data_IF_849522725477
#
_entry.id   IF_849522725477
#
_cell.length_a   1.000
_cell.length_b   1.000
_cell.length_c   1.000
_cell.angle_alpha   90.00
_cell.angle_beta   90.00
_cell.angle_gamma   90.00
#
_symmetry.space_group_name_H-M   'P 1'
#
loop_
_entity.id
_entity.type
_entity.pdbx_description
1 polymer ?
#
# COMPACT_ATOMS: atom_id res chain seq x y z
N UNK A 1 15.46 1.70 1.90
CA UNK A 1 15.35 2.58 2.92
C UNK A 1 14.12 3.31 3.61
N UNK A 2 14.28 3.38 4.88
CA UNK A 2 12.67 3.80 5.86
C UNK A 2 13.09 4.85 5.58
N UNK A 3 11.56 5.52 5.44
CA UNK A 3 11.95 7.13 5.48
C UNK A 3 10.82 7.45 7.13
N UNK A 4 11.91 8.45 7.57
CA UNK A 4 11.12 9.21 8.85
C UNK A 4 10.53 10.69 8.81
N UNK A 5 9.17 10.60 9.21
CA UNK A 5 8.56 11.96 9.29
C UNK A 5 8.97 12.78 10.75
N UNK A 6 8.73 14.20 10.48
CA UNK A 6 9.78 14.54 12.00
C UNK A 6 8.84 16.17 11.81
N UNK A 7 8.88 16.56 13.31
CA UNK A 7 8.59 17.32 13.50
C UNK A 7 9.19 18.44 13.97
N UNK A 8 10.12 19.65 13.98
CA UNK A 8 10.74 19.76 14.55
C UNK A 8 10.78 21.75 14.47
N UNK A 9 11.49 22.71 15.00
CA UNK A 9 12.17 23.80 14.89
C UNK A 9 13.01 24.54 14.35
N UNK A 10 13.15 24.88 13.49
CA UNK A 10 13.73 25.38 12.35
C UNK A 10 14.16 26.92 13.20
N UNK A 11 15.30 27.87 12.73
CA UNK A 11 15.50 29.63 12.62
C UNK A 11 14.26 30.28 11.70
N UNK A 12 13.30 29.84 11.08
CA UNK A 12 12.16 29.85 10.49
C UNK A 12 11.19 29.32 11.00
N UNK A 13 10.98 28.64 11.94
CA UNK A 13 9.28 28.27 12.99
C UNK A 13 9.44 26.87 13.13
N UNK A 14 8.59 26.24 12.88
CA UNK A 14 8.03 25.15 12.98
C UNK A 14 7.86 24.23 11.22
N UNK A 15 8.73 23.29 11.92
CA UNK A 15 8.90 22.29 10.07
C UNK A 15 8.59 20.94 10.17
N UNK A 16 7.93 20.78 9.41
CA UNK A 16 7.31 19.50 9.42
C UNK A 16 7.73 18.76 7.74
N UNK A 17 8.21 17.87 7.82
CA UNK A 17 9.02 17.03 6.88
C UNK A 17 9.71 15.56 6.85
N UNK A 18 9.63 14.89 5.99
CA UNK A 18 10.39 13.62 5.89
C UNK A 18 11.56 13.82 5.60
N UNK A 19 12.20 12.37 5.78
CA UNK A 19 14.51 12.39 5.58
C UNK A 19 14.24 10.64 5.66
N UNK A 20 14.87 10.56 4.70
CA UNK A 20 14.83 9.20 4.30
C UNK A 20 16.22 8.55 5.31
N UNK A 21 16.43 7.49 6.01
CA UNK A 21 17.30 7.04 6.62
C UNK A 21 17.17 5.59 7.39
N UNK A 22 18.38 5.23 6.96
CA UNK A 22 18.91 3.66 7.85
C UNK A 22 17.92 3.58 8.89
N UNK A 23 17.76 4.04 10.21
CA UNK A 23 17.52 3.92 11.28
C UNK A 23 17.72 5.43 12.20
N UNK A 24 16.84 5.51 12.78
CA UNK A 24 16.36 6.85 13.61
C UNK A 24 17.81 7.42 13.78
N UNK A 25 18.71 7.14 14.43
CA UNK A 25 19.97 7.78 14.80
C UNK A 25 20.51 8.51 13.66
N UNK A 26 20.55 7.81 12.31
CA UNK A 26 21.04 8.57 11.14
C UNK A 26 19.85 9.65 10.70
N UNK A 27 18.50 9.17 10.51
CA UNK A 27 17.66 10.46 10.69
C UNK A 27 17.77 11.36 11.72
N UNK A 28 18.01 10.99 12.86
CA UNK A 28 18.28 12.38 13.63
C UNK A 28 19.70 13.35 13.47
N UNK A 29 21.03 12.31 13.23
CA UNK A 29 22.13 13.14 12.94
C UNK A 29 21.44 14.05 11.77
N UNK A 30 21.33 13.08 10.27
CA UNK A 30 21.06 14.13 9.05
C UNK A 30 20.00 15.56 9.66
N UNK A 31 19.00 15.50 10.44
CA UNK A 31 18.30 16.86 10.89
C UNK A 31 19.17 17.69 11.17
N UNK A 32 19.86 16.89 12.26
CA UNK A 32 20.84 18.41 13.37
C UNK A 32 22.08 18.79 12.49
N UNK A 33 22.31 18.50 11.40
CA UNK A 33 23.42 18.73 10.68
C UNK A 33 22.09 20.30 9.65
N UNK A 34 21.19 19.64 9.17
CA UNK A 34 19.84 20.91 9.06
C UNK A 34 19.90 21.69 9.56
N UNK A 35 20.22 21.82 10.79
CA UNK A 35 19.88 22.96 11.50
C UNK A 35 18.26 22.77 12.56
N UNK A 36 17.88 21.93 12.16
CA UNK A 36 16.51 21.31 12.49
C UNK A 36 16.16 20.66 14.06
N UNK A 37 15.94 21.42 14.73
CA UNK A 37 15.89 20.92 16.38
C UNK A 37 14.39 19.90 17.01
N UNK A 38 14.74 18.66 16.54
CA UNK A 38 13.63 17.50 16.32
C UNK A 38 12.86 17.65 17.70
N UNK A 39 11.73 17.98 17.84
CA UNK A 39 10.36 17.67 18.79
C UNK A 39 9.71 16.40 18.67
N UNK A 40 9.78 16.11 17.60
CA UNK A 40 9.34 14.52 17.29
C UNK A 40 9.91 13.66 16.02
N UNK A 41 10.33 12.40 16.35
CA UNK A 41 10.68 11.96 14.83
C UNK A 41 9.81 10.46 15.01
N UNK A 42 8.99 9.77 14.00
CA UNK A 42 8.48 8.85 14.16
C UNK A 42 8.83 7.95 12.62
N UNK A 43 8.91 6.62 12.43
CA UNK A 43 9.16 6.07 11.38
C UNK A 43 7.79 5.57 10.29
N UNK A 44 8.05 6.46 9.29
CA UNK A 44 6.55 6.45 8.59
C UNK A 44 6.28 4.86 8.11
N UNK A 45 4.91 4.31 8.83
CA UNK A 45 4.40 3.06 8.07
C UNK A 45 4.69 3.42 6.99
N UNK A 46 4.60 2.01 6.34
CA UNK A 46 4.54 1.95 5.07
C UNK A 46 3.04 2.00 4.45
N UNK A 47 2.52 2.76 3.53
CA UNK A 47 1.18 2.82 2.76
C UNK A 47 0.63 1.93 2.70
N UNK A 48 -0.27 1.03 3.24
CA UNK A 48 -0.87 0.14 3.13
C UNK A 48 -1.22 -0.15 1.46
N UNK A 49 -0.74 -1.35 1.29
CA UNK A 49 -1.19 -1.93 -0.41
C UNK A 49 -2.52 -1.84 -0.86
N UNK A 50 -3.49 -1.68 0.16
CA UNK A 50 -5.18 -1.59 -0.20
C UNK A 50 -4.98 0.07 -0.62
N UNK A 51 -4.60 0.94 0.05
CA UNK A 51 -4.49 2.49 -0.49
C UNK A 51 -3.55 2.32 -1.45
N UNK A 52 -2.67 1.55 -1.95
CA UNK A 52 -2.42 1.63 -3.58
C UNK A 52 -3.30 1.25 -4.45
N UNK A 53 -3.93 0.16 -4.67
CA UNK A 53 -5.05 -0.28 -5.25
C UNK A 53 -6.14 0.68 -5.33
N UNK A 54 -6.56 1.61 -4.28
CA UNK A 54 -7.62 2.58 -4.07
C UNK A 54 -6.74 3.72 -4.86
N UNK A 55 -6.02 4.09 -5.00
CA UNK A 55 -4.83 5.12 -5.52
C UNK A 55 -5.56 5.18 -7.10
N UNK A 56 -4.65 3.30 -7.80
CA UNK A 56 -4.77 3.55 -8.87
C UNK A 56 -6.15 2.88 -9.32
N UNK A 57 -7.21 2.43 -8.33
CA UNK A 57 -8.50 2.59 -9.21
C UNK A 57 -9.10 3.95 -8.94
N UNK A 58 -8.74 4.75 -8.70
CA UNK A 58 -9.29 6.27 -8.90
C UNK A 58 -8.62 6.87 -10.23
N UNK A 59 -6.95 6.57 -10.23
CA UNK A 59 -6.18 7.10 -11.31
C UNK A 59 -7.36 6.58 -12.78
N UNK A 60 -7.78 4.93 -12.85
CA UNK A 60 -8.25 4.48 -13.64
C UNK A 60 -9.45 5.04 -14.09
N UNK A 61 -10.48 5.74 -13.42
CA UNK A 61 -11.53 6.06 -13.63
C UNK A 61 -11.25 7.56 -14.58
N UNK A 62 -10.27 8.29 -14.08
CA UNK A 62 -9.97 9.69 -14.35
C UNK A 62 -9.15 9.66 -15.80
N UNK A 63 -8.60 8.39 -16.02
CA UNK A 63 -7.82 8.25 -17.25
C UNK A 63 -8.47 7.93 -18.28
N UNK A 64 -9.74 7.12 -18.17
CA UNK A 64 -10.73 6.75 -18.90
C UNK A 64 -11.39 8.01 -19.23
N UNK A 65 -11.36 8.68 -18.40
CA UNK A 65 -12.25 10.10 -18.92
C UNK A 65 -11.03 11.09 -19.57
N UNK A 66 -10.04 10.64 -20.19
CA UNK A 66 -8.77 11.38 -20.99
C UNK A 66 -8.19 12.50 -20.27
N UNK A 67 -8.08 12.40 -18.55
CA UNK A 67 -7.73 13.62 -17.87
C UNK A 67 -6.17 13.29 -18.21
N UNK A 68 -5.93 14.17 -17.90
CA UNK A 68 -4.15 13.91 -17.59
C UNK A 68 -3.98 13.14 -16.30
N UNK A 69 -2.53 12.56 -15.93
CA UNK A 69 -2.10 11.93 -14.38
C UNK A 69 -2.09 13.24 -13.68
N UNK A 70 -2.14 14.20 -13.81
CA UNK A 70 -1.83 15.44 -12.84
C UNK A 70 -3.42 15.62 -12.36
N UNK A 71 -4.56 16.11 -13.27
CA UNK A 71 -5.47 16.19 -12.72
C UNK A 71 -6.07 15.15 -12.53
N UNK A 72 -5.85 14.02 -12.53
CA UNK A 72 -6.39 12.51 -11.89
C UNK A 72 -6.05 12.66 -10.28
N UNK A 73 -4.77 13.27 -10.24
CA UNK A 73 -4.43 12.87 -8.85
C UNK A 73 -5.05 13.90 -8.26
N UNK A 74 -5.00 15.17 -8.85
CA UNK A 74 -5.81 16.26 -7.97
C UNK A 74 -7.29 16.17 -7.88
N UNK A 75 -7.90 15.61 -8.60
CA UNK A 75 -9.17 14.71 -8.44
C UNK A 75 -9.52 13.70 -6.98
N UNK A 76 -8.48 12.87 -6.93
CA UNK A 76 -8.21 11.98 -6.21
C UNK A 76 -7.84 12.79 -4.80
N UNK A 77 -6.89 13.70 -4.76
CA UNK A 77 -6.79 14.45 -3.45
C UNK A 77 -7.94 15.21 -2.88
N UNK A 78 -9.48 15.36 -3.29
CA UNK A 78 -10.15 15.56 -2.51
C UNK A 78 -11.22 14.57 -2.05
N UNK A 79 -10.73 12.90 -1.66
CA UNK A 79 -11.28 12.35 -1.15
C UNK A 79 -11.60 12.77 0.09
N UNK A 80 -12.37 12.11 0.69
CA UNK A 80 -12.60 11.95 2.21
C UNK A 80 -11.28 10.99 3.40
N UNK A 81 -10.56 10.52 2.66
CA UNK A 81 -9.79 9.41 3.02
C UNK A 81 -8.36 10.49 3.10
N UNK A 82 -7.98 10.69 4.63
CA UNK A 82 -6.67 11.45 5.10
C UNK A 82 -5.58 10.49 4.22
N UNK A 83 -5.58 9.58 4.37
CA UNK A 83 -4.57 8.66 3.64
C UNK A 83 -4.14 8.85 2.21
N UNK A 84 -4.98 8.77 1.29
CA UNK A 84 -5.01 9.15 -0.04
C UNK A 84 -4.99 10.22 -0.15
N UNK A 85 -5.07 11.36 0.54
CA UNK A 85 -5.15 12.99 0.06
C UNK A 85 -3.36 12.91 0.20
N UNK A 86 -2.45 12.47 1.27
CA UNK A 86 -1.63 12.53 1.70
C UNK A 86 -0.38 12.17 0.78
N UNK A 87 -1.15 10.85 0.19
CA UNK A 87 -0.24 10.13 -0.83
C UNK A 87 -0.58 10.66 -2.47
N UNK A 88 -1.79 11.18 -2.65
CA UNK A 88 -1.59 12.05 -3.90
C UNK A 88 -1.10 13.80 -3.78
N UNK A 89 -0.83 13.87 -2.91
CA UNK A 89 -0.37 15.46 -2.35
C UNK A 89 1.42 14.58 -2.37
N UNK A 90 1.66 13.73 -2.19
CA UNK A 90 3.32 13.14 -2.35
C UNK A 90 3.39 13.22 -3.83
N UNK A 91 2.38 12.44 -4.24
CA UNK A 91 2.36 12.20 -6.10
C UNK A 91 2.70 13.31 -6.71
N UNK A 92 1.83 14.68 -6.34
CA UNK A 92 1.62 15.63 -6.85
C UNK A 92 2.88 16.28 -7.16
N UNK A 93 3.31 16.57 -5.64
CA UNK A 93 4.73 17.46 -5.51
C UNK A 93 5.90 16.71 -6.42
N UNK A 94 5.78 15.54 -6.20
CA UNK A 94 7.10 14.96 -6.61
C UNK A 94 7.20 14.98 -8.35
N UNK A 95 5.60 14.85 -9.30
CA UNK A 95 5.74 15.00 -10.25
C UNK A 95 5.73 16.34 -10.69
N UNK A 96 5.46 17.16 -10.17
CA UNK A 96 6.32 19.10 -9.99
C UNK A 96 7.55 19.27 -10.45
N UNK A 97 8.09 18.13 -9.51
CA UNK A 97 9.71 17.85 -9.16
C UNK A 97 10.60 17.64 -11.02
N UNK A 98 9.31 17.24 -11.81
CA UNK A 98 9.95 16.27 -12.76
C UNK A 98 10.19 14.66 -12.41
N UNK A 99 9.69 13.97 -11.36
CA UNK A 99 10.01 12.55 -11.33
C UNK A 99 8.57 12.03 -11.71
N UNK A 100 9.83 10.65 -12.36
CA UNK A 100 8.97 9.92 -12.83
C UNK A 100 7.69 9.05 -12.15
N UNK A 101 6.84 9.13 -12.80
CA UNK A 101 5.76 8.31 -11.32
C UNK A 101 6.03 7.57 -11.45
N UNK A 102 6.23 5.99 -11.79
CA UNK A 102 6.59 4.44 -11.48
C UNK A 102 8.20 4.62 -9.94
N UNK A 103 8.96 5.76 -10.46
CA UNK A 103 9.43 6.15 -8.72
C UNK A 103 9.04 6.50 -7.77
N UNK A 104 8.31 7.96 -8.21
CA UNK A 104 7.44 8.54 -6.92
C UNK A 104 6.70 6.97 -6.06
N UNK A 105 5.84 6.12 -7.02
CA UNK A 105 5.12 4.96 -6.19
C UNK A 105 6.05 3.74 -5.58
N UNK A 106 7.22 3.66 -6.28
CA UNK A 106 8.04 2.93 -5.27
C UNK A 106 8.49 3.21 -4.35
N UNK A 107 8.43 4.73 -4.12
CA UNK A 107 8.85 5.51 -2.92
C UNK A 107 7.94 5.59 -1.79
N UNK A 108 6.68 5.82 -2.33
CA UNK A 108 5.34 5.95 -1.49
C UNK A 108 5.07 4.41 -1.21
N UNK A 109 5.25 3.41 -1.54
CA UNK A 109 4.55 2.35 -1.56
C UNK A 109 5.56 1.01 -1.76
N UNK A 110 6.89 1.38 -1.10
CA UNK A 110 8.13 0.40 -1.05
C UNK A 110 7.42 -0.86 -0.76
N UNK A 111 5.96 -1.94 -0.03
CA UNK A 111 5.90 -3.22 -0.01
C UNK A 111 4.97 -3.91 -0.95
N UNK A 112 4.51 -2.91 -2.65
CA UNK A 112 4.30 -2.94 -4.11
C UNK A 112 5.00 -3.80 -4.37
N UNK A 113 4.44 -5.07 -5.04
CA UNK A 113 5.52 -6.03 -5.90
C UNK A 113 6.07 -5.11 -6.89
N UNK A 114 7.00 -5.64 -7.24
CA UNK A 114 8.09 -5.23 -8.25
C UNK A 114 7.47 -5.25 -9.64
N UNK A 115 6.87 -6.21 -9.91
CA UNK A 115 6.51 -6.50 -11.40
C UNK A 115 5.38 -5.64 -11.37
N UNK A 116 4.60 -5.09 -10.55
CA UNK A 116 3.17 -4.34 -11.14
C UNK A 116 3.74 -3.18 -11.01
N UNK A 117 5.23 -2.47 -10.28
CA UNK A 117 5.55 -1.05 -10.60
C UNK A 117 6.84 -1.57 -11.75
N UNK A 118 7.14 -2.50 -12.19
CA UNK A 118 7.62 -2.81 -13.74
C UNK A 118 6.52 -2.54 -14.89
N UNK A 119 5.32 -2.70 -14.66
CA UNK A 119 4.23 -2.90 -15.58
C UNK A 119 3.59 -0.84 -15.74
N UNK A 120 3.71 -0.39 -14.70
CA UNK A 120 3.52 0.84 -14.51
C UNK A 120 4.45 1.74 -14.83
N UNK A 121 5.92 1.62 -15.19
CA UNK A 121 7.18 1.96 -15.50
C UNK A 121 6.93 1.71 -16.95
N UNK A 122 6.77 0.51 -17.48
CA UNK A 122 6.29 0.66 -19.43
C UNK A 122 5.41 1.02 -19.61
N UNK A 123 4.45 1.21 -18.99
CA UNK A 123 3.26 2.41 -19.90
C UNK A 123 3.37 3.70 -19.44
N UNK A 124 3.97 4.02 -18.42
CA UNK A 124 4.68 5.31 -18.63
C UNK A 124 5.56 5.79 -19.79
N UNK A 125 6.37 5.07 -19.86
CA UNK A 125 7.48 5.76 -20.60
C UNK A 125 6.77 5.49 -22.34
N UNK A 126 5.93 4.74 -22.48
CA UNK A 126 5.13 4.65 -23.78
C UNK A 126 3.22 5.30 -24.10
N UNK A 127 3.55 6.72 -23.07
CA UNK A 127 1.97 7.38 -22.79
C UNK A 127 0.98 6.30 -22.73
N UNK A 128 0.57 5.05 -22.48
CA UNK A 128 0.57 4.01 -22.18
C UNK A 128 -0.15 3.89 -21.26
N UNK A 129 0.36 4.71 -19.73
CA UNK A 129 -0.32 4.57 -18.85
C UNK A 129 -1.79 4.10 -17.82
N UNK A 130 -2.57 4.70 -18.86
CA UNK A 130 -3.81 4.30 -18.95
C UNK A 130 -4.42 2.63 -19.11
N UNK A 131 -3.28 1.88 -20.02
CA UNK A 131 -3.93 0.71 -20.59
C UNK A 131 -2.55 -0.16 -19.61
N UNK A 132 -1.39 0.67 -18.69
CA UNK A 132 -0.80 -0.21 -17.61
C UNK A 132 -1.23 -0.77 -17.01
N UNK A 133 -2.85 0.55 -16.00
CA UNK A 133 -3.37 0.51 -15.14
C UNK A 133 -4.36 -0.28 -15.08
N UNK A 134 -5.39 -0.23 -16.36
CA UNK A 134 -6.43 -1.33 -16.83
C UNK A 134 -5.96 -2.77 -16.51
N UNK A 135 -4.91 -2.82 -17.21
CA UNK A 135 -4.17 -4.34 -16.76
C UNK A 135 -4.19 -4.93 -15.62
N UNK A 136 -3.29 -4.16 -14.65
CA UNK A 136 -2.97 -4.16 -13.64
C UNK A 136 -3.97 -4.59 -12.77
N UNK A 137 -5.93 -3.71 -12.98
CA UNK A 137 -6.90 -3.88 -12.06
C UNK A 137 -7.20 -5.09 -12.46
N UNK A 138 -7.67 -5.45 -13.84
CA UNK A 138 -7.49 -6.48 -14.22
C UNK A 138 -7.33 -8.06 -13.71
N UNK A 139 -5.78 -7.69 -13.50
CA UNK A 139 -5.31 -8.65 -12.80
C UNK A 139 -5.50 -9.18 -11.56
N UNK A 140 -6.16 -7.75 -10.75
CA UNK A 140 -6.01 -7.79 -9.24
C UNK A 140 -7.41 -8.31 -8.76
N UNK A 141 -8.00 -8.28 -10.14
CA UNK A 141 -9.62 -8.66 -9.79
C UNK A 141 -9.75 -10.19 -10.30
N UNK A 142 -8.92 -10.67 -10.70
CA UNK A 142 -8.93 -12.01 -10.98
C UNK A 142 -8.59 -12.60 -10.31
N UNK A 143 -7.06 -11.93 -9.37
CA UNK A 143 -6.37 -12.76 -8.35
C UNK A 143 -7.05 -12.64 -7.15
N UNK A 144 -8.36 -11.39 -7.00
CA UNK A 144 -8.98 -11.54 -5.94
C UNK A 144 -10.22 -12.27 -6.04
N UNK A 145 -10.87 -13.29 -7.14
CA UNK A 145 -11.93 -13.87 -7.48
C UNK A 145 -10.98 -14.93 -7.29
N UNK A 146 -9.82 -15.57 -7.75
CA UNK A 146 -9.59 -17.05 -7.59
C UNK A 146 -8.85 -16.66 -5.94
N UNK A 147 -8.63 -16.08 -5.27
CA UNK A 147 -8.47 -15.98 -3.73
C UNK A 147 -9.85 -16.31 -2.82
N UNK A 148 -10.94 -15.97 -3.40
CA UNK A 148 -12.32 -15.73 -3.16
C UNK A 148 -13.22 -17.15 -3.21
N UNK A 149 -12.80 -17.41 -4.28
CA UNK A 149 -13.12 -19.14 -4.69
C UNK A 149 -12.25 -20.25 -3.60
N UNK A 150 -11.26 -20.30 -3.75
CA UNK A 150 -10.21 -21.10 -3.15
C UNK A 150 -10.90 -20.83 -1.29
N UNK A 151 -10.53 -20.06 -0.68
CA UNK A 151 -11.27 -19.68 0.16
C UNK A 151 -12.87 -20.85 0.63
N UNK A 152 -13.61 -20.34 -0.41
CA UNK A 152 -15.18 -20.73 -0.09
C UNK A 152 -15.03 -22.39 -0.63
N UNK A 153 -14.47 -22.79 -1.11
CA UNK A 153 -14.12 -24.43 -1.58
C UNK A 153 -13.24 -25.18 -0.24
N UNK A 154 -12.33 -25.04 0.17
CA UNK A 154 -12.00 -25.00 1.68
C UNK A 154 -13.19 -24.78 2.71
N UNK A 155 -13.75 -24.37 2.56
CA UNK A 155 -14.75 -24.22 3.74
C UNK A 155 -15.29 -25.47 3.92
N UNK A 156 -15.89 -26.33 2.84
CA UNK A 156 -16.47 -27.53 2.96
C UNK A 156 -15.75 -28.78 3.96
N UNK A 157 -14.26 -28.99 3.41
CA UNK A 157 -13.35 -29.79 3.64
C UNK A 157 -13.14 -29.50 5.41
N UNK A 158 -12.85 -28.30 5.38
CA UNK A 158 -12.68 -27.77 6.91
C UNK A 158 -13.74 -28.01 8.21
N UNK A 159 -15.40 -28.20 7.54
CA UNK A 159 -16.18 -28.32 8.15
C UNK A 159 -15.98 -29.80 8.49
N UNK A 160 -16.06 -30.72 7.69
CA UNK A 160 -16.10 -31.98 7.45
C UNK A 160 -15.40 -32.71 8.41
N UNK A 161 -13.94 -32.16 8.29
CA UNK A 161 -12.87 -32.38 9.16
C UNK A 161 -12.83 -31.88 10.61
N UNK A 162 -13.38 -31.24 10.52
CA UNK A 162 -13.85 -30.47 12.27
C UNK A 162 -14.73 -31.47 13.00
N UNK A 163 -15.92 -32.19 12.29
CA UNK A 163 -16.79 -32.86 12.63
C UNK A 163 -16.48 -33.88 12.82
N UNK A 164 -15.70 -34.83 11.79
CA UNK A 164 -15.04 -36.06 11.99
C UNK A 164 -14.24 -35.97 13.30
N UNK A 165 -13.13 -34.98 13.46
CA UNK A 165 -12.86 -35.01 14.79
C UNK A 165 -14.08 -35.06 15.70
N UNK A 166 -14.59 -34.00 15.94
CA UNK A 166 -15.34 -34.32 17.06
C UNK A 166 -15.96 -35.09 17.36
N UNK A 167 -16.86 -36.02 16.39
CA UNK A 167 -17.45 -37.83 16.61
C UNK A 167 -16.41 -38.74 17.00
N UNK A 168 -15.03 -38.87 16.76
CA UNK A 168 -14.23 -39.22 16.78
C UNK A 168 -13.90 -39.51 18.67
N UNK A 169 -13.46 -37.96 19.06
CA UNK A 169 -13.85 -38.06 20.51
C UNK A 169 -14.70 -38.22 21.07
N UNK A 170 -15.83 -38.06 21.05
CA UNK A 170 -17.15 -38.56 21.20
C UNK A 170 -17.16 -40.05 21.53
N UNK A 171 -17.08 -40.75 20.33
CA UNK A 171 -16.43 -42.22 20.29
C UNK A 171 -15.92 -42.74 21.06
N UNK A 172 -13.99 -42.20 21.37
CA UNK A 172 -12.95 -42.14 22.42
C UNK A 172 -13.97 -42.19 24.29
N UNK A 173 -14.83 -40.93 24.25
CA UNK A 173 -14.77 -40.96 25.62
C UNK A 173 -16.16 -41.65 26.19
N UNK A 174 -17.27 -42.05 25.03
CA UNK A 174 -18.26 -42.76 25.56
C UNK A 174 -18.15 -44.35 25.18
N UNK A 175 -17.46 -44.93 24.55
CA UNK A 175 -17.34 -45.93 23.97
C UNK A 175 -15.93 -47.12 24.50
N UNK A 176 -15.00 -46.69 24.85
CA UNK A 176 -13.76 -46.77 25.58
C UNK A 176 -13.96 -47.21 26.68
N UNK A 177 -14.15 -46.19 27.80
CA UNK A 177 -14.72 -47.05 29.65
C UNK A 177 -15.56 -47.98 29.57
N UNK A 178 -16.73 -48.52 28.63
CA UNK A 178 -17.70 -49.77 28.65
C UNK A 178 -16.12 -50.88 28.54
N UNK A 179 -15.19 -50.97 28.12
CA UNK A 179 -14.65 -51.94 27.58
C UNK A 179 -13.36 -52.00 28.88
N UNK A 180 -13.51 -51.49 29.55
CA UNK A 180 -12.57 -51.51 31.03
C UNK A 180 -13.59 -52.18 32.33
#
# INVERSE_FOLDING_TARGET
MPVYEYVGISLAGKVLGSVPADNITSAKQILSIKGIKITRIKKQAPVSEKIFWRVIGLLQISLEQKLSLVDSLQIASFQSNKKIVVVCEKLLAGLKEGNEFHTLLAAVFPDVDKSTLGVLRIGSQKNGLHNAIKILIAQKEARDHLKNETQKALAYPIFVTFFALLALIVVFDTVLPEFQ
#
